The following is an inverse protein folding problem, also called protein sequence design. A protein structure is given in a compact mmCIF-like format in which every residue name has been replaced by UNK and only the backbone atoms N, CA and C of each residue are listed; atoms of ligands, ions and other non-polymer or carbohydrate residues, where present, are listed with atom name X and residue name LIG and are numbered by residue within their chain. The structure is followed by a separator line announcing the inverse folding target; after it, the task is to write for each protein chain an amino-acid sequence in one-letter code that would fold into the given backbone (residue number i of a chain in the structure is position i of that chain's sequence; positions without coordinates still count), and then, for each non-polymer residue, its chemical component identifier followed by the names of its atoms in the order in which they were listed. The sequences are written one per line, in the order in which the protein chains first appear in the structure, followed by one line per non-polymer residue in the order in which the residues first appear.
data_IF_470083785550
#
_entry.id   IF_470083785550
#
_cell.length_a   1.000
_cell.length_b   1.000
_cell.length_c   1.000
_cell.angle_alpha   90.00
_cell.angle_beta   90.00
_cell.angle_gamma   90.00
#
_symmetry.space_group_name_H-M   'P 1'
#
loop_
_entity.id
_entity.type
_entity.pdbx_description
1 polymer ?
#
# COMPACT_ATOMS: atom_id res chain seq x y z
N UNK A 1 -8.30 -7.10 -3.58
CA UNK A 1 -8.61 -5.82 -4.35
C UNK A 1 -9.25 -5.89 -5.74
N UNK A 2 -10.26 -4.72 -5.76
CA UNK A 2 -10.49 -4.64 -7.16
C UNK A 2 -9.69 -3.53 -7.73
N UNK A 3 -10.11 -4.01 -9.14
CA UNK A 3 -9.38 -2.97 -10.06
C UNK A 3 -9.47 -0.93 -9.42
N UNK A 4 -11.08 -0.77 -9.34
CA UNK A 4 -11.09 0.60 -8.78
C UNK A 4 -10.78 1.26 -7.50
N UNK A 5 -10.41 0.17 -6.81
CA UNK A 5 -9.80 -0.10 -5.81
C UNK A 5 -8.33 0.37 -5.64
N UNK A 6 -7.49 -0.32 -6.60
CA UNK A 6 -6.23 0.32 -6.45
C UNK A 6 -5.97 1.33 -7.05
N UNK A 7 -7.01 1.47 -8.15
CA UNK A 7 -6.61 3.24 -8.46
C UNK A 7 -6.48 4.58 -7.65
N UNK A 8 -7.61 3.98 -6.94
CA UNK A 8 -8.06 4.54 -5.62
C UNK A 8 -6.91 5.06 -4.55
N UNK A 9 -5.93 3.58 -4.45
CA UNK A 9 -4.99 3.44 -3.58
C UNK A 9 -4.23 4.26 -4.34
N UNK A 10 -3.63 4.21 -5.36
CA UNK A 10 -2.28 5.25 -5.94
C UNK A 10 -3.15 6.82 -5.73
N UNK A 11 -3.80 7.42 -5.88
CA UNK A 11 -4.22 8.54 -5.58
C UNK A 11 -3.98 8.88 -3.92
N UNK A 12 -4.33 7.95 -3.06
CA UNK A 12 -4.38 7.88 -1.26
C UNK A 12 -3.35 8.01 -1.09
N UNK A 13 -1.96 7.14 -1.90
CA UNK A 13 -0.78 6.79 -1.71
C UNK A 13 0.02 8.79 -1.86
N UNK A 14 -0.76 9.03 -2.72
CA UNK A 14 -0.13 10.47 -3.83
C UNK A 14 0.19 11.72 -2.39
N UNK A 15 -1.48 11.51 -1.87
CA UNK A 15 -1.76 12.46 -0.90
C UNK A 15 -0.63 11.89 0.27
N UNK A 16 -0.56 11.00 0.78
CA UNK A 16 0.24 10.69 2.09
C UNK A 16 1.55 10.89 1.93
N UNK A 17 1.95 10.90 1.30
CA UNK A 17 3.72 10.84 0.58
C UNK A 17 3.73 11.85 0.90
N UNK A 18 3.18 12.94 -0.39
CA UNK A 18 3.26 14.09 -0.39
C UNK A 18 3.85 14.60 -2.41
N UNK A 19 3.48 13.47 -3.06
CA UNK A 19 3.98 13.28 -4.09
C UNK A 19 2.96 12.73 -5.18
N UNK A 20 2.77 12.76 -6.03
CA UNK A 20 2.05 12.21 -7.40
C UNK A 20 2.87 11.47 -7.65
N UNK A 21 1.75 10.16 -7.35
CA UNK A 21 2.61 8.33 -7.85
C UNK A 21 1.89 8.46 -8.99
N UNK A 22 2.41 7.68 -10.17
CA UNK A 22 2.35 7.34 -12.17
C UNK A 22 2.16 6.15 -11.58
N UNK A 23 1.57 5.24 -12.77
CA UNK A 23 1.73 3.87 -12.59
C UNK A 23 2.88 3.25 -12.76
N UNK A 24 4.05 3.74 -13.31
CA UNK A 24 5.43 3.21 -13.40
C UNK A 24 5.96 2.97 -11.46
N UNK A 25 5.32 4.12 -11.03
CA UNK A 25 5.85 4.36 -9.58
C UNK A 25 5.51 3.17 -8.85
N UNK A 26 3.99 2.82 -9.10
CA UNK A 26 3.24 1.48 -8.33
C UNK A 26 3.97 0.62 -8.95
N UNK A 27 4.43 0.43 -10.08
CA UNK A 27 5.16 -0.77 -10.65
C UNK A 27 6.34 -1.02 -9.75
N UNK A 28 7.25 -0.03 -9.36
CA UNK A 28 8.37 0.23 -9.14
C UNK A 28 8.34 -0.66 -7.48
N UNK A 29 7.48 0.05 -6.61
CA UNK A 29 6.80 -0.73 -5.71
C UNK A 29 6.49 -2.00 -4.97
N UNK A 30 5.99 -2.53 -6.12
CA UNK A 30 5.34 -3.50 -6.25
C UNK A 30 6.67 -4.76 -6.88
N UNK A 31 7.77 -4.24 -7.27
CA UNK A 31 9.17 -4.67 -7.81
C UNK A 31 8.55 -5.39 -8.90
N UNK A 32 8.08 -4.88 -9.66
CA UNK A 32 8.06 -5.33 -11.31
C UNK A 32 8.89 -4.84 -12.21
N UNK A 33 9.44 -5.52 -13.35
CA UNK A 33 10.39 -5.34 -14.32
C UNK A 33 9.94 -3.68 -14.85
N UNK A 34 10.78 -2.78 -15.18
CA UNK A 34 10.60 -1.79 -15.97
C UNK A 34 10.37 -1.72 -17.03
N UNK A 35 10.31 -2.20 -17.89
CA UNK A 35 9.99 -2.38 -19.17
C UNK A 35 8.42 -3.05 -19.43
N UNK A 36 7.61 -2.98 -18.41
CA UNK A 36 6.38 -3.58 -18.35
C UNK A 36 5.09 -3.15 -17.37
N UNK A 37 6.16 -3.02 -16.15
CA UNK A 37 5.57 -2.82 -15.13
C UNK A 37 3.93 -1.79 -15.19
N UNK A 38 4.57 -0.85 -15.54
CA UNK A 38 3.32 0.25 -15.72
C UNK A 38 2.04 -0.01 -16.24
N UNK A 39 2.18 -1.11 -17.14
CA UNK A 39 1.30 -1.38 -18.11
C UNK A 39 0.57 -2.55 -17.43
N UNK A 40 1.37 -3.39 -16.53
CA UNK A 40 0.83 -4.36 -15.60
C UNK A 40 -0.28 -3.38 -15.09
N UNK A 41 0.17 -2.71 -14.22
CA UNK A 41 -0.49 -1.56 -13.12
C UNK A 41 -1.45 -1.23 -13.40
N UNK A 42 -2.00 -0.43 -15.01
CA UNK A 42 -3.29 -0.01 -15.93
C UNK A 42 -3.58 -1.32 -15.55
N UNK A 43 -3.45 -2.37 -15.84
CA UNK A 43 -4.37 -3.93 -16.55
C UNK A 43 -5.09 -4.00 -15.36
N UNK A 44 -4.05 -3.98 -13.96
CA UNK A 44 -4.74 -4.11 -12.70
C UNK A 44 -5.75 -3.28 -12.36
N UNK A 45 -5.28 -1.91 -12.63
CA UNK A 45 -6.47 -0.92 -12.29
C UNK A 45 -7.69 -1.19 -12.94
N UNK A 46 -8.19 -2.51 -13.77
CA UNK A 46 -9.48 -2.42 -14.30
C UNK A 46 -9.68 -3.69 -14.07
N UNK A 47 -9.11 -4.96 -14.33
CA UNK A 47 -9.64 -5.98 -13.83
C UNK A 47 -9.00 -6.73 -11.83
N UNK A 48 -8.03 -5.87 -11.42
CA UNK A 48 -7.31 -6.22 -10.16
C UNK A 48 -6.16 -6.88 -9.60
N UNK A 49 -6.07 -6.47 -9.07
CA UNK A 49 -4.10 -7.49 -9.14
C UNK A 49 -5.22 -9.17 -8.71
N UNK A 50 -3.80 -9.78 -8.90
CA UNK A 50 -3.98 -11.23 -8.01
C UNK A 50 -2.62 -11.62 -7.52
N UNK A 51 -2.74 -12.71 -6.81
CA UNK A 51 -1.65 -13.47 -5.93
C UNK A 51 -1.21 -12.89 -5.06
N UNK A 52 0.39 -12.84 -4.73
CA UNK A 52 0.85 -12.15 -4.11
C UNK A 52 1.05 -10.71 -4.55
N UNK A 53 0.67 -10.09 -5.36
CA UNK A 53 0.73 -8.72 -5.74
C UNK A 53 -0.72 -8.15 -5.05
N UNK A 54 -1.72 -8.73 -4.89
CA UNK A 54 -3.13 -8.21 -4.45
C UNK A 54 -2.54 -7.56 -2.45
N UNK A 55 -2.22 -9.18 -1.97
CA UNK A 55 -1.57 -8.62 -0.64
C UNK A 55 -0.38 -7.64 -0.66
N UNK A 56 0.30 -7.85 -1.45
CA UNK A 56 1.62 -6.55 -1.17
C UNK A 56 0.57 -4.84 -1.39
N UNK A 57 0.05 -4.97 -2.37
CA UNK A 57 -0.96 -3.65 -2.61
C UNK A 57 -1.55 -3.19 -1.02
N UNK A 58 -1.95 -4.49 -0.43
CA UNK A 58 -2.88 -4.36 0.60
C UNK A 58 -1.78 -3.68 1.32
N UNK A 59 -0.85 -4.81 1.67
CA UNK A 59 0.10 -3.65 2.97
C UNK A 59 0.37 -2.29 2.81
N UNK A 60 0.58 -1.95 1.40
CA UNK A 60 1.34 -0.62 0.91
C UNK A 60 0.12 0.05 1.24
N UNK A 61 -1.52 -0.40 1.68
CA UNK A 61 -2.70 0.18 1.91
C UNK A 61 -2.20 0.97 3.54
N UNK A 62 -1.56 0.13 4.05
CA UNK A 62 -0.84 0.95 5.32
C UNK A 62 -0.76 2.36 5.74
N UNK A 63 -0.13 2.89 4.24
CA UNK A 63 0.85 4.16 4.45
C UNK A 63 -0.60 5.70 4.10
N UNK A 64 -1.49 4.83 3.83
CA UNK A 64 -3.06 5.72 3.61
C UNK A 64 -3.93 5.10 4.87
N UNK A 65 -4.68 6.32 4.88
CA UNK A 65 -5.86 6.30 5.72
C UNK A 65 -6.72 5.44 5.92
N UNK A 66 -7.08 4.75 4.79
CA UNK A 66 -8.53 3.98 4.20
C UNK A 66 -8.13 2.57 4.40
N UNK A 67 -7.48 1.81 5.11
CA UNK A 67 -7.41 0.24 5.25
C UNK A 67 -6.79 -0.05 6.57
N UNK A 68 -7.45 -0.17 7.07
CA UNK A 68 -6.97 -0.87 8.74
C UNK A 68 -6.55 -2.32 8.49
N UNK A 69 -5.33 -2.56 7.86
CA UNK A 69 -4.84 -3.53 7.05
C UNK A 69 -4.33 -4.37 8.25
N UNK A 70 -3.87 -3.39 9.30
CA UNK A 70 -3.60 -4.44 10.65
C UNK A 70 -4.11 -5.09 11.73
N UNK A 71 -5.79 -5.05 11.72
CA UNK A 71 -6.63 -5.60 12.04
C UNK A 71 -6.78 -6.78 11.35
N UNK A 72 -7.03 -6.42 10.02
CA UNK A 72 -7.00 -8.10 9.21
C UNK A 72 -6.22 -9.05 9.21
N UNK A 73 -5.63 -8.82 9.44
CA UNK A 73 -4.13 -9.89 9.68
C UNK A 73 -3.83 -9.91 11.03
N UNK A 74 -4.48 -9.15 11.58
CA UNK A 74 -4.44 -9.74 13.53
C UNK A 74 -3.22 -9.77 14.31
N UNK A 75 -2.29 -8.45 13.57
CA UNK A 75 -1.19 -8.32 14.14
C UNK A 75 -0.78 -7.87 15.49
N UNK A 76 -2.20 -7.08 15.90
CA UNK A 76 -2.22 -6.52 16.97
C UNK A 76 -2.30 -7.96 18.00
N UNK A 77 -3.05 -8.83 17.86
CA UNK A 77 -3.49 -9.96 18.87
C UNK A 77 -2.02 -10.66 18.44
N UNK A 78 -1.08 -10.98 17.67
CA UNK A 78 0.07 -11.61 17.48
C UNK A 78 0.91 -10.90 18.48
N UNK A 79 0.93 -10.08 18.50
CA UNK A 79 2.59 -9.53 19.44
C UNK A 79 1.70 -8.59 20.89
N UNK A 80 0.72 -9.19 21.26
CA UNK A 80 0.01 -9.18 22.18
C UNK A 80 -0.21 -7.69 22.74
N UNK A 81 -0.24 -6.39 21.60
CA UNK A 81 -0.33 -5.27 21.26
C UNK A 81 -1.65 -5.03 22.54
N UNK A 82 -2.24 -4.34 23.49
CA UNK A 82 -2.94 -3.80 23.80
C UNK A 82 -3.80 -2.84 23.06
N UNK A 83 -5.34 -3.28 23.29
CA UNK A 83 -6.21 -1.92 22.48
C UNK A 83 -6.31 -0.90 22.90
N UNK A 84 -5.86 -0.02 23.52
CA UNK A 84 -5.44 0.98 23.99
C UNK A 84 -4.14 1.69 23.27
N UNK A 85 -3.24 0.66 23.34
CA UNK A 85 -1.97 1.47 22.27
C UNK A 85 -2.23 1.41 20.74
N UNK A 86 -3.50 0.08 20.78
CA UNK A 86 -3.66 0.55 18.99
C UNK A 86 -3.18 1.32 17.89
N UNK A 87 -4.32 2.35 18.09
CA UNK A 87 -4.01 3.54 17.55
C UNK A 87 -2.71 4.19 17.44
N UNK A 88 -1.83 4.59 18.30
CA UNK A 88 -0.06 4.75 18.53
C UNK A 88 0.20 4.13 17.47
N UNK A 89 0.13 2.36 17.66
CA UNK A 89 1.07 1.63 16.41
C UNK A 89 0.58 1.48 15.24
N UNK A 90 -1.04 1.79 15.47
CA UNK A 90 -1.07 2.01 13.83
C UNK A 90 -0.48 2.96 13.05
N UNK A 91 -0.64 4.42 13.52
CA UNK A 91 0.39 5.72 13.23
C UNK A 91 1.82 5.33 13.31
N UNK A 92 2.34 4.60 13.85
CA UNK A 92 3.66 4.34 13.69
C UNK A 92 4.26 3.38 12.91
N UNK A 93 3.43 2.49 11.88
CA UNK A 93 3.64 1.64 11.21
C UNK A 93 3.21 2.65 9.97
N UNK A 94 2.16 3.15 9.81
CA UNK A 94 1.98 4.45 8.98
C UNK A 94 2.85 5.27 8.46
N UNK A 95 3.60 5.78 9.37
CA UNK A 95 4.60 6.92 9.33
C UNK A 95 5.93 5.69 8.60
N UNK A 96 6.24 4.73 9.35
CA UNK A 96 7.29 3.87 8.88
C UNK A 96 6.95 3.57 7.43
N UNK A 97 5.95 3.39 7.02
CA UNK A 97 5.40 2.62 5.74
C UNK A 97 5.58 3.86 4.45
N UNK A 98 5.13 5.29 5.50
CA UNK A 98 5.79 6.24 4.14
C UNK A 98 7.17 6.82 3.53
N UNK A 99 7.58 5.98 5.23
CA UNK A 99 8.92 6.56 4.79
C UNK A 99 9.36 5.62 3.95
N UNK A 100 9.38 4.49 4.10
CA UNK A 100 10.28 2.91 3.34
C UNK A 100 9.70 3.57 1.74
N UNK A 101 7.98 3.86 1.29
CA UNK A 101 7.94 4.24 0.17
C UNK A 101 8.51 5.11 -0.60
N UNK A 102 8.82 6.44 0.38
CA UNK A 102 9.26 7.43 -0.58
C UNK A 102 11.07 7.00 -1.01
N UNK A 103 11.92 5.92 0.13
CA UNK A 103 13.24 5.66 -0.21
C UNK A 103 13.21 4.54 -1.37
N UNK A 104 12.12 3.82 -1.45
CA UNK A 104 11.85 3.52 -3.07
C UNK A 104 12.24 3.61 -4.20
N UNK A 105 10.97 5.09 -4.08
CA UNK A 105 10.95 5.95 -5.20
C UNK A 105 12.17 7.12 -5.39
N UNK A 106 13.29 7.14 -4.76
CA UNK A 106 14.24 7.85 -5.32
C UNK A 106 15.33 7.29 -5.87
#
# INVERSE_FOLDING_TARGET
MTGPELKQLRKDLSEAIGRSLSAADMAKLCGLAPGGGADTIRRWEVSGPSGPADKLLCILAMASDRYPILENFNVFDRFNIPEAERPARRQEFREKMRDEIRERLE
#
